data_IF_173275563684
#
_entry.id   IF_173275563684
#
_cell.length_a   1.000
_cell.length_b   1.000
_cell.length_c   1.000
_cell.angle_alpha   90.00
_cell.angle_beta   90.00
_cell.angle_gamma   90.00
#
_symmetry.space_group_name_H-M   'P 1'
#
loop_
_entity.id
_entity.type
_entity.pdbx_description
1 polymer ?
#
# COMPACT_ATOMS: atom_id res chain seq x y z
N UNK A 1 -69.55 21.45 -14.49
CA UNK A 1 -69.00 22.01 -13.61
C UNK A 1 -67.22 20.65 -13.71
N UNK A 2 -66.53 21.25 -14.74
CA UNK A 2 -65.70 21.04 -14.97
C UNK A 2 -64.40 20.53 -14.01
N UNK A 3 -63.71 19.22 -14.60
CA UNK A 3 -62.90 19.20 -15.50
C UNK A 3 -62.30 17.97 -15.57
N UNK A 4 -62.37 17.06 -16.68
CA UNK A 4 -61.86 16.14 -17.21
C UNK A 4 -60.24 15.57 -16.61
N UNK A 5 -59.78 14.32 -16.12
CA UNK A 5 -58.84 13.52 -16.20
C UNK A 5 -58.54 12.86 -17.35
N UNK A 6 -57.29 12.54 -17.57
CA UNK A 6 -56.58 11.70 -18.73
C UNK A 6 -55.51 12.82 -19.35
N UNK A 7 -54.32 11.68 -19.68
CA UNK A 7 -53.09 10.99 -18.92
C UNK A 7 -51.60 10.63 -19.17
N UNK A 8 -51.26 9.73 -19.32
CA UNK A 8 -49.97 8.77 -20.04
C UNK A 8 -48.59 9.97 -19.59
N UNK A 9 -47.15 9.25 -19.48
CA UNK A 9 -46.87 7.44 -19.96
C UNK A 9 -45.95 7.53 -19.72
N UNK A 10 -45.11 6.55 -19.22
CA UNK A 10 -43.65 5.68 -19.72
C UNK A 10 -42.95 6.16 -19.27
N UNK A 11 -42.20 5.36 -18.47
CA UNK A 11 -40.62 5.31 -18.40
C UNK A 11 -40.33 3.95 -18.39
N UNK A 12 -39.27 3.71 -19.57
CA UNK A 12 -38.84 2.81 -20.22
C UNK A 12 -37.63 2.79 -20.86
N UNK A 13 -36.43 1.92 -20.22
CA UNK A 13 -35.55 1.49 -21.14
C UNK A 13 -33.94 2.43 -20.28
N UNK A 14 -33.47 1.59 -18.97
CA UNK A 14 -32.58 0.58 -19.85
C UNK A 14 -30.90 1.13 -20.61
N UNK A 15 -29.69 1.40 -19.51
CA UNK A 15 -28.68 1.43 -20.85
C UNK A 15 -27.59 0.56 -18.68
N UNK A 16 -26.97 -0.34 -19.37
CA UNK A 16 -25.77 -1.18 -18.87
C UNK A 16 -24.54 0.07 -19.02
N UNK A 17 -23.71 0.13 -18.54
CA UNK A 17 -22.42 0.45 -18.69
C UNK A 17 -21.45 0.68 -17.31
N UNK A 18 -20.21 0.36 -17.35
CA UNK A 18 -19.03 0.34 -17.21
C UNK A 18 -18.88 1.89 -16.24
N UNK A 19 -18.17 1.89 -14.99
CA UNK A 19 -17.10 2.99 -14.78
C UNK A 19 -15.74 2.85 -14.94
N UNK A 20 -15.74 3.99 -16.03
CA UNK A 20 -14.26 4.16 -15.91
C UNK A 20 -13.71 5.12 -14.45
N UNK A 21 -12.32 4.66 -14.26
CA UNK A 21 -11.62 5.32 -13.28
C UNK A 21 -10.89 6.79 -13.79
N UNK A 22 -10.68 7.61 -13.16
CA UNK A 22 -9.90 8.64 -13.71
C UNK A 22 -10.09 9.99 -14.22
N UNK A 23 -10.78 11.05 -13.27
CA UNK A 23 -10.48 12.32 -13.15
C UNK A 23 -10.75 12.98 -12.26
N UNK A 24 -9.81 12.49 -11.09
CA UNK A 24 -9.46 13.00 -9.51
C UNK A 24 -8.05 14.27 -10.46
N UNK A 25 -8.12 15.55 -10.83
CA UNK A 25 -7.40 16.80 -10.77
C UNK A 25 -8.16 18.14 -11.51
N UNK A 26 -9.04 18.36 -11.33
CA UNK A 26 -9.37 19.76 -11.95
C UNK A 26 -10.45 20.58 -10.94
N UNK A 27 -10.21 20.97 -9.47
CA UNK A 27 -11.02 21.46 -8.82
C UNK A 27 -9.83 22.36 -7.58
N UNK A 28 -9.00 23.24 -8.35
CA UNK A 28 -7.74 23.48 -7.55
C UNK A 28 -7.56 25.05 -7.59
N UNK A 29 -8.59 26.09 -8.69
CA UNK A 29 -8.59 27.10 -9.11
C UNK A 29 -9.37 28.11 -8.44
N UNK A 30 -10.19 27.99 -7.28
CA UNK A 30 -11.15 28.79 -6.82
C UNK A 30 -11.15 29.21 -5.71
N UNK A 31 -10.19 29.50 -5.20
CA UNK A 31 -10.05 29.93 -3.38
C UNK A 31 -8.83 30.99 -2.86
N UNK A 32 -8.57 32.19 -3.83
CA UNK A 32 -8.09 33.21 -3.68
C UNK A 32 -8.75 34.62 -3.92
N UNK A 33 -9.91 34.75 -3.31
CA UNK A 33 -10.46 35.97 -2.87
C UNK A 33 -11.91 35.92 -1.85
N UNK A 34 -11.99 36.15 -0.79
CA UNK A 34 -12.20 37.06 0.05
C UNK A 34 -11.60 36.95 1.17
N UNK A 35 -11.25 38.25 1.91
CA UNK A 35 -10.80 38.17 2.96
C UNK A 35 -11.71 39.07 3.93
N UNK A 36 -11.78 38.55 5.27
CA UNK A 36 -12.43 39.30 6.43
C UNK A 36 -13.66 39.09 6.67
N UNK A 37 -13.77 38.11 7.82
CA UNK A 37 -15.22 37.72 8.84
C UNK A 37 -16.00 36.93 8.67
N UNK A 38 -15.49 35.76 8.68
CA UNK A 38 -16.64 35.26 9.30
C UNK A 38 -16.38 34.01 9.71
N UNK A 39 -16.75 33.45 11.40
CA UNK A 39 -16.31 32.93 12.68
C UNK A 39 -16.15 31.61 12.44
N UNK A 40 -15.39 31.33 13.10
CA UNK A 40 -15.89 29.89 13.55
C UNK A 40 -16.99 29.32 14.06
N UNK A 41 -17.60 29.00 13.17
CA UNK A 41 -18.66 27.97 13.05
C UNK A 41 -18.85 26.79 12.97
N UNK A 42 -18.67 26.49 14.46
CA UNK A 42 -18.23 24.93 14.54
C UNK A 42 -19.41 24.25 14.26
N UNK A 43 -19.23 23.38 13.35
CA UNK A 43 -20.26 22.86 12.89
C UNK A 43 -20.65 21.45 13.92
N UNK A 44 -22.10 22.23 14.81
CA UNK A 44 -22.04 20.64 16.05
C UNK A 44 -22.31 19.77 15.11
N UNK A 45 -21.77 18.62 15.07
CA UNK A 45 -23.24 17.73 14.73
C UNK A 45 -24.41 17.74 15.53
N UNK A 46 -25.18 17.82 15.54
CA UNK A 46 -26.12 17.82 16.22
C UNK A 46 -26.98 16.06 16.63
N UNK A 47 -26.31 16.23 17.59
CA UNK A 47 -26.80 14.61 18.56
C UNK A 47 -27.85 14.82 18.60
N UNK A 48 -28.76 13.93 17.75
CA UNK A 48 -30.11 13.74 17.94
C UNK A 48 -30.48 13.30 19.61
N UNK A 49 -30.94 14.20 19.82
CA UNK A 49 -31.20 14.20 21.76
C UNK A 49 -32.19 12.74 21.72
N UNK A 50 -31.28 12.07 22.79
CA UNK A 50 -31.89 11.05 23.35
C UNK A 50 -33.19 10.78 23.77
N UNK A 51 -34.18 9.53 23.58
CA UNK A 51 -35.42 9.85 23.15
C UNK A 51 -36.72 10.10 24.41
N UNK A 52 -35.24 10.51 25.61
CA UNK A 52 -36.17 11.14 26.65
C UNK A 52 -36.41 12.39 26.55
N UNK A 53 -36.13 13.18 25.99
CA UNK A 53 -36.52 14.58 26.03
C UNK A 53 -37.69 15.12 24.79
N UNK A 54 -38.66 14.57 24.73
CA UNK A 54 -39.74 15.02 23.37
C UNK A 54 -40.86 14.73 24.61
N UNK A 55 -41.11 15.02 25.94
CA UNK A 55 -42.36 14.82 27.46
C UNK A 55 -42.26 16.08 28.10
N UNK A 56 -41.83 17.03 27.56
CA UNK A 56 -42.10 18.38 27.96
C UNK A 56 -42.22 18.51 29.42
N UNK A 57 -41.09 18.07 30.35
CA UNK A 57 -40.73 18.07 31.47
C UNK A 57 -39.94 19.50 31.53
N UNK A 58 -39.75 20.45 32.35
CA UNK A 58 -39.00 21.77 32.12
C UNK A 58 -37.80 21.45 33.39
N UNK A 59 -37.09 20.25 32.94
CA UNK A 59 -35.99 20.13 33.79
C UNK A 59 -34.84 20.47 32.76
N UNK A 60 -34.21 22.10 32.71
CA UNK A 60 -32.97 21.80 32.27
C UNK A 60 -32.25 21.06 32.84
N UNK A 61 -30.92 20.43 32.76
CA UNK A 61 -30.22 19.88 33.87
C UNK A 61 -29.29 20.50 33.91
N UNK A 62 -28.90 20.50 35.30
CA UNK A 62 -28.00 21.71 36.46
C UNK A 62 -26.64 21.66 35.57
N UNK A 63 -26.20 20.57 34.74
CA UNK A 63 -25.22 20.26 34.41
C UNK A 63 -25.22 20.27 33.07
N UNK A 64 -24.08 21.33 32.04
CA UNK A 64 -23.80 20.91 30.39
C UNK A 64 -23.84 18.94 30.60
N UNK A 65 -23.66 19.14 28.30
CA UNK A 65 -22.99 17.88 28.60
C UNK A 65 -21.71 17.67 28.81
N UNK A 66 -21.43 16.60 29.07
CA UNK A 66 -20.09 16.22 29.46
C UNK A 66 -18.87 16.43 28.75
N UNK A 67 -17.73 16.86 29.24
CA UNK A 67 -16.68 17.87 28.32
C UNK A 67 -16.19 15.90 27.38
N UNK A 68 -16.63 15.53 26.17
CA UNK A 68 -16.21 14.55 25.63
C UNK A 68 -13.94 14.85 25.67
N UNK A 69 -13.64 14.20 26.82
CA UNK A 69 -12.16 13.67 26.27
C UNK A 69 -11.60 13.28 25.63
N UNK A 70 -10.67 13.28 25.15
CA UNK A 70 -10.17 12.36 24.23
C UNK A 70 -9.75 10.98 24.69
N UNK A 71 -10.28 9.33 24.36
CA UNK A 71 -9.43 8.86 25.07
C UNK A 71 -8.54 8.00 24.71
N UNK A 72 -7.26 8.42 26.12
CA UNK A 72 -5.94 7.96 25.98
C UNK A 72 -5.86 6.34 25.18
N UNK A 73 -4.32 6.03 24.78
CA UNK A 73 -4.02 5.02 24.35
C UNK A 73 -3.47 4.61 25.83
N UNK A 74 -4.07 3.30 25.80
CA UNK A 74 -3.34 2.18 27.24
C UNK A 74 -1.74 2.47 26.83
N UNK A 75 -0.96 2.42 28.28
CA UNK A 75 -0.01 1.95 28.25
C UNK A 75 0.66 1.57 27.36
N UNK A 76 0.58 0.34 27.34
CA UNK A 76 0.46 -1.22 26.14
C UNK A 76 0.67 -0.28 24.75
N UNK A 77 -0.51 0.16 24.42
CA UNK A 77 -1.27 0.67 23.03
C UNK A 77 0.15 1.48 22.93
N UNK A 78 0.38 2.31 23.78
CA UNK A 78 1.35 3.31 23.77
C UNK A 78 2.58 3.04 23.31
N UNK A 79 3.16 2.44 24.39
CA UNK A 79 4.64 1.45 23.66
C UNK A 79 4.57 1.00 22.45
N UNK A 80 3.34 0.55 22.00
CA UNK A 80 3.81 -0.36 20.37
C UNK A 80 3.62 0.95 19.55
N UNK A 81 3.06 2.30 19.84
CA UNK A 81 2.57 3.13 19.13
C UNK A 81 4.22 3.46 18.99
N UNK A 82 5.28 3.91 19.75
CA UNK A 82 6.34 4.82 20.27
C UNK A 82 7.25 3.50 19.43
N UNK A 83 7.12 2.47 19.78
CA UNK A 83 8.03 1.56 19.06
C UNK A 83 8.33 1.51 17.47
N UNK A 84 6.96 2.10 16.46
CA UNK A 84 6.78 1.73 15.54
C UNK A 84 7.46 3.04 15.05
N UNK A 85 7.41 3.77 15.79
CA UNK A 85 7.57 4.99 15.17
C UNK A 85 9.14 4.70 15.42
N UNK A 86 9.67 4.68 15.94
CA UNK A 86 11.11 4.16 15.92
C UNK A 86 11.65 3.24 14.88
N UNK A 87 11.13 2.36 14.87
CA UNK A 87 11.28 1.26 13.88
C UNK A 87 11.20 2.32 12.27
N UNK A 88 10.32 3.00 12.27
CA UNK A 88 10.02 3.95 11.32
C UNK A 88 10.84 4.70 10.57
N UNK A 89 11.67 5.46 11.66
CA UNK A 89 12.64 6.65 11.41
C UNK A 89 13.83 5.93 11.04
N UNK A 90 14.20 4.27 11.72
CA UNK A 90 14.98 3.48 11.34
C UNK A 90 15.20 3.41 9.98
N UNK A 91 13.76 2.89 9.51
CA UNK A 91 13.85 2.57 7.90
C UNK A 91 14.43 4.01 7.76
N UNK A 92 13.81 5.00 7.76
CA UNK A 92 14.39 6.54 6.84
C UNK A 92 16.28 6.27 7.22
N UNK A 93 16.60 6.46 8.15
CA UNK A 93 17.73 6.36 8.33
C UNK A 93 18.77 5.34 7.24
N UNK A 94 18.33 3.92 7.09
CA UNK A 94 18.98 2.75 6.51
C UNK A 94 18.71 3.26 5.11
N UNK A 95 17.94 3.96 4.31
CA UNK A 95 17.23 4.29 3.39
C UNK A 95 18.57 5.69 3.00
N UNK A 96 18.72 6.25 3.91
CA UNK A 96 19.79 7.49 2.95
C UNK A 96 20.91 6.65 3.42
N UNK A 97 20.88 5.93 4.29
CA UNK A 97 22.53 5.62 4.59
C UNK A 97 22.96 5.29 3.26
N UNK A 98 22.21 4.41 2.26
CA UNK A 98 22.21 3.57 1.29
C UNK A 98 22.55 1.93 1.69
N UNK A 99 21.79 1.71 2.45
CA UNK A 99 22.34 0.62 3.55
C UNK A 99 21.22 -0.56 2.51
N UNK A 100 20.08 0.11 2.38
CA UNK A 100 18.92 -0.64 2.04
C UNK A 100 18.68 -0.26 0.46
N UNK A 101 18.95 -1.38 -0.13
CA UNK A 101 19.09 -1.64 -1.62
C UNK A 101 17.69 -2.04 -2.41
N UNK A 102 16.97 -3.00 -1.77
CA UNK A 102 15.72 -3.73 -2.63
C UNK A 102 14.89 -2.54 -2.53
N UNK A 103 14.28 -1.77 -1.13
CA UNK A 103 13.32 -0.78 -1.59
C UNK A 103 13.28 -0.10 -2.15
N UNK A 104 14.44 0.40 -2.52
CA UNK A 104 14.81 1.45 -3.31
C UNK A 104 14.70 1.27 -4.78
N UNK A 105 15.57 0.25 -5.02
CA UNK A 105 15.91 -0.48 -6.46
C UNK A 105 13.80 -0.76 -7.20
N UNK A 106 13.35 -1.38 -6.19
CA UNK A 106 11.64 -2.07 -6.26
C UNK A 106 10.90 -1.55 -4.97
N UNK A 107 10.09 -0.70 -5.18
CA UNK A 107 9.13 0.24 -4.24
C UNK A 107 7.73 -0.72 -3.84
N UNK A 108 7.57 -1.08 -5.03
CA UNK A 108 6.42 -2.12 -5.10
C UNK A 108 7.09 -3.55 -5.32
N UNK A 109 7.44 -4.09 -4.48
CA UNK A 109 7.31 -5.48 -4.45
C UNK A 109 6.45 -6.01 -3.90
N UNK A 110 5.89 -7.33 -4.71
CA UNK A 110 4.73 -8.13 -4.80
C UNK A 110 5.24 -9.80 -4.55
N UNK A 111 3.90 -10.49 -4.20
CA UNK A 111 4.42 -11.56 -4.21
C UNK A 111 3.97 -12.11 -6.04
N UNK A 112 4.66 -13.52 -6.23
CA UNK A 112 4.87 -13.64 -7.68
C UNK A 112 6.08 -12.83 -8.42
N UNK A 113 6.28 -11.97 -7.68
CA UNK A 113 7.59 -11.34 -8.90
C UNK A 113 8.18 -12.12 -8.74
N UNK A 114 9.27 -11.94 -10.14
CA UNK A 114 10.61 -12.77 -10.30
C UNK A 114 11.64 -11.56 -10.05
N UNK A 115 12.60 -11.69 -9.32
CA UNK A 115 13.61 -10.86 -9.07
C UNK A 115 15.41 -11.75 -9.34
N UNK A 116 15.85 -10.96 -9.85
CA UNK A 116 17.38 -11.30 -9.47
C UNK A 116 18.45 -10.24 -8.54
N UNK A 117 18.86 -10.89 -7.62
CA UNK A 117 19.52 -10.24 -6.66
C UNK A 117 21.12 -10.59 -6.18
N UNK A 118 21.57 -9.69 -6.20
CA UNK A 118 23.10 -9.47 -6.20
C UNK A 118 23.60 -9.22 -4.86
N UNK A 119 24.09 -10.67 -4.34
CA UNK A 119 24.39 -10.64 -2.38
C UNK A 119 25.75 -10.72 -2.56
N UNK A 120 26.51 -10.30 -1.86
CA UNK A 120 27.68 -10.21 -1.35
C UNK A 120 27.90 -10.86 -0.30
N UNK A 121 29.62 -11.82 0.17
CA UNK A 121 29.24 -12.79 1.38
C UNK A 121 30.21 -12.21 1.92
N UNK A 122 29.50 -12.53 3.38
CA UNK A 122 30.00 -11.75 4.79
C UNK A 122 31.33 -11.96 4.87
N UNK A 123 32.01 -13.35 4.28
CA UNK A 123 32.93 -13.31 4.89
C UNK A 123 34.40 -13.22 3.84
N UNK A 124 33.50 -13.07 2.77
CA UNK A 124 34.70 -12.53 1.13
C UNK A 124 33.71 -11.26 0.57
N UNK A 125 34.25 -10.24 1.04
CA UNK A 125 33.40 -8.73 0.29
C UNK A 125 33.47 -8.67 -1.28
N UNK A 126 35.05 -9.36 -1.69
CA UNK A 126 34.95 -9.38 -3.42
C UNK A 126 33.85 -10.41 -3.90
N UNK A 127 33.32 -11.39 -3.14
CA UNK A 127 32.77 -12.67 -4.21
C UNK A 127 31.51 -12.31 -4.01
N UNK A 128 30.51 -12.11 -5.01
CA UNK A 128 29.67 -11.83 -5.47
C UNK A 128 28.61 -12.89 -6.16
N UNK A 129 27.54 -13.27 -5.76
CA UNK A 129 26.68 -14.25 -5.63
C UNK A 129 25.15 -13.60 -6.79
N UNK A 130 25.39 -13.75 -7.72
CA UNK A 130 23.56 -13.86 -8.13
C UNK A 130 22.51 -15.03 -8.22
N UNK A 131 21.65 -14.38 -7.41
CA UNK A 131 20.30 -14.79 -7.01
C UNK A 131 18.93 -14.84 -8.27
N UNK A 132 18.33 -15.50 -8.50
CA UNK A 132 16.84 -15.38 -9.50
C UNK A 132 16.45 -16.18 -8.90
N UNK A 133 15.12 -15.62 -8.43
CA UNK A 133 13.62 -16.78 -7.64
C UNK A 133 12.58 -15.51 -7.74
N UNK A 134 11.69 -16.48 -7.98
CA UNK A 134 10.00 -15.84 -7.04
C UNK A 134 9.94 -15.90 -6.22
N UNK A 135 9.22 -14.47 -5.65
CA UNK A 135 8.69 -13.98 -4.56
C UNK A 135 7.93 -15.01 -4.61
N UNK A 136 7.53 -15.94 -3.18
CA UNK A 136 6.86 -16.97 -2.63
C UNK A 136 6.17 -16.24 -1.16
N UNK A 137 6.98 -15.62 -0.78
CA UNK A 137 6.34 -15.29 0.64
C UNK A 137 6.82 -13.70 0.85
N UNK A 138 6.56 -12.32 1.25
CA UNK A 138 6.63 -11.53 1.49
C UNK A 138 6.46 -11.08 3.29
N UNK A 139 7.35 -10.99 4.16
CA UNK A 139 6.94 -10.50 5.27
C UNK A 139 7.41 -9.06 5.79
N UNK A 140 6.26 -8.40 5.91
CA UNK A 140 6.18 -7.05 6.54
C UNK A 140 6.34 -6.79 7.90
N UNK A 141 7.87 -6.24 8.16
CA UNK A 141 7.94 -6.13 10.02
C UNK A 141 8.84 -5.24 9.79
N UNK A 142 8.84 -4.03 9.68
CA UNK A 142 9.32 -2.84 9.55
C UNK A 142 10.88 -3.43 9.27
N UNK A 143 11.83 -3.05 10.23
CA UNK A 143 13.23 -3.52 9.91
C UNK A 143 13.42 -4.59 9.89
N UNK A 144 12.71 -5.59 10.17
CA UNK A 144 12.71 -7.05 9.91
C UNK A 144 12.25 -7.38 8.96
N UNK A 145 11.74 -6.51 8.13
CA UNK A 145 10.84 -6.91 6.89
C UNK A 145 11.83 -8.00 5.84
N UNK A 146 11.19 -9.08 5.72
CA UNK A 146 12.03 -9.88 4.61
C UNK A 146 11.24 -10.81 3.38
N UNK A 147 12.10 -10.85 2.93
CA UNK A 147 11.13 -11.47 1.16
C UNK A 147 11.77 -13.54 0.56
N UNK A 148 10.84 -14.17 0.59
CA UNK A 148 11.22 -15.66 0.03
C UNK A 148 11.33 -15.53 -1.45
N UNK A 149 12.18 -16.03 -1.65
CA UNK A 149 12.60 -16.22 -2.93
C UNK A 149 12.81 -17.64 -3.20
N UNK A 150 11.72 -18.26 -4.39
CA UNK A 150 12.45 -19.74 -4.86
C UNK A 150 12.48 -20.04 -5.92
N UNK A 151 14.05 -20.80 -6.11
CA UNK A 151 14.27 -21.30 -7.46
C UNK A 151 14.40 -22.73 -7.65
N UNK A 152 14.56 -23.29 -8.75
CA UNK A 152 14.77 -24.45 -9.19
C UNK A 152 16.18 -24.65 -10.21
N UNK A 153 17.22 -24.85 -9.29
CA UNK A 153 18.96 -24.76 -10.11
C UNK A 153 19.11 -26.39 -10.49
N UNK A 154 19.50 -26.43 -11.66
CA UNK A 154 19.96 -27.63 -11.90
C UNK A 154 19.00 -29.00 -11.27
N UNK A 155 17.76 -28.59 -11.23
CA UNK A 155 16.61 -30.14 -10.73
C UNK A 155 16.84 -29.66 -9.16
N UNK A 156 17.18 -28.54 -8.38
CA UNK A 156 17.27 -28.79 -6.82
C UNK A 156 16.66 -27.21 -6.65
N UNK A 157 15.40 -27.85 -6.15
CA UNK A 157 14.78 -26.59 -5.04
C UNK A 157 15.89 -25.63 -4.29
N UNK A 158 15.83 -24.10 -4.71
CA UNK A 158 16.76 -23.67 -3.78
C UNK A 158 15.58 -22.64 -2.81
N UNK A 159 15.85 -22.43 -1.91
CA UNK A 159 15.15 -20.92 -1.60
C UNK A 159 15.99 -20.47 -0.36
N UNK A 160 15.92 -18.72 -0.60
CA UNK A 160 16.26 -17.90 0.14
C UNK A 160 15.86 -16.82 0.63
N UNK A 161 15.75 -16.88 2.18
CA UNK A 161 15.27 -15.10 2.92
C UNK A 161 16.34 -14.65 2.50
N UNK A 162 15.81 -13.05 2.27
CA UNK A 162 16.62 -12.26 2.32
C UNK A 162 16.36 -11.09 2.94
N UNK A 163 16.62 -10.37 3.88
CA UNK A 163 15.66 -9.34 4.56
C UNK A 163 16.10 -7.76 3.53
N UNK A 164 14.90 -7.06 3.60
CA UNK A 164 14.73 -6.03 2.75
C UNK A 164 16.13 -4.88 2.52
N UNK A 165 16.25 -4.67 3.98
CA UNK A 165 17.19 -3.94 4.64
C UNK A 165 18.58 -3.71 4.61
N UNK A 166 19.18 -5.51 4.14
CA UNK A 166 20.63 -5.77 4.57
C UNK A 166 21.32 -4.71 3.50
N UNK A 167 22.57 -4.65 4.16
CA UNK A 167 23.65 -3.98 3.64
C UNK A 167 24.40 -5.05 2.49
N UNK A 168 24.14 -6.44 2.61
CA UNK A 168 24.93 -7.04 1.57
C UNK A 168 24.55 -7.23 0.35
N UNK A 169 23.34 -6.69 0.56
CA UNK A 169 22.82 -6.56 -1.06
C UNK A 169 23.12 -5.26 -1.77
N UNK A 170 23.75 -5.71 -3.16
CA UNK A 170 24.32 -4.63 -3.71
C UNK A 170 23.35 -4.11 -5.20
N UNK A 171 23.06 -4.89 -5.44
CA UNK A 171 21.96 -4.83 -6.83
C UNK A 171 20.52 -5.66 -6.72
N UNK A 172 19.42 -5.09 -7.04
CA UNK A 172 17.92 -5.59 -7.25
C UNK A 172 17.51 -5.51 -8.41
N UNK A 173 17.02 -6.10 -9.19
CA UNK A 173 16.30 -6.17 -10.75
C UNK A 173 14.77 -6.74 -10.35
N UNK A 174 14.09 -6.37 -10.63
CA UNK A 174 12.56 -6.54 -11.26
C UNK A 174 12.76 -7.18 -12.37
N UNK A 175 12.73 -8.78 -12.82
CA UNK A 175 12.80 -9.65 -14.38
C UNK A 175 11.18 -9.53 -14.85
N UNK A 176 10.39 -9.82 -14.00
CA UNK A 176 8.97 -10.08 -14.18
C UNK A 176 8.00 -9.97 -12.89
N UNK A 177 6.72 -9.41 -13.49
CA UNK A 177 5.74 -9.16 -12.56
C UNK A 177 4.40 -10.29 -13.11
N UNK A 178 4.30 -11.17 -12.04
CA UNK A 178 3.15 -12.17 -12.13
C UNK A 178 2.37 -11.90 -11.09
N UNK A 179 1.13 -11.35 -11.51
CA UNK A 179 0.29 -11.14 -10.27
C UNK A 179 -0.23 -12.29 -10.33
N UNK A 180 -0.77 -12.22 -8.68
CA UNK A 180 -1.33 -13.62 -8.10
C UNK A 180 -2.33 -12.77 -6.94
N UNK A 181 -3.38 -13.82 -7.02
CA UNK A 181 -4.52 -13.44 -5.61
C UNK A 181 -4.13 -14.11 -4.72
N UNK A 182 -3.09 -14.95 -4.62
CA UNK A 182 -2.92 -15.61 -3.12
C UNK A 182 -1.83 -14.96 -2.32
N UNK A 183 -2.14 -14.93 -1.33
CA UNK A 183 -1.09 -14.12 -0.60
C UNK A 183 0.30 -14.81 -0.46
N UNK A 184 0.48 -15.74 -0.81
CA UNK A 184 1.78 -16.53 -0.29
C UNK A 184 1.71 -17.69 -1.38
N UNK A 185 2.72 -18.14 -1.81
CA UNK A 185 2.90 -19.18 -3.06
C UNK A 185 3.64 -20.48 -2.59
N UNK A 186 3.11 -20.76 -0.86
CA UNK A 186 4.14 -22.09 -0.74
C UNK A 186 3.88 -23.03 -1.53
N UNK A 187 2.41 -23.04 -2.26
CA UNK A 187 2.07 -24.73 -2.95
C UNK A 187 2.42 -24.70 -3.87
N UNK A 188 4.12 -23.92 -4.01
CA UNK A 188 5.23 -24.11 -5.21
C UNK A 188 5.94 -25.21 -4.92
N UNK A 189 6.32 -25.48 -3.52
CA UNK A 189 6.99 -26.77 -2.84
C UNK A 189 6.64 -27.87 -3.18
N UNK A 190 5.35 -28.39 -3.50
CA UNK A 190 4.45 -29.34 -3.84
C UNK A 190 3.86 -29.56 -5.19
N UNK A 191 4.35 -28.68 -5.76
CA UNK A 191 4.06 -28.15 -7.82
C UNK A 191 5.64 -29.22 -7.96
N UNK A 192 5.50 -29.18 -9.83
CA UNK A 192 6.42 -29.31 -10.41
C UNK A 192 7.33 -28.34 -10.30
N UNK A 193 8.48 -29.11 -10.10
CA UNK A 193 10.17 -28.08 -10.87
C UNK A 193 9.72 -26.60 -11.54
N UNK A 194 8.77 -27.61 -13.21
CA UNK A 194 8.59 -26.05 -13.92
C UNK A 194 8.04 -25.00 -13.49
N UNK A 195 6.97 -25.32 -12.51
CA UNK A 195 6.48 -23.75 -12.31
C UNK A 195 7.03 -23.17 -11.41
N UNK A 196 8.03 -23.51 -10.74
CA UNK A 196 9.09 -22.62 -9.94
C UNK A 196 10.24 -22.08 -10.37
N UNK A 197 10.56 -22.89 -11.50
CA UNK A 197 12.08 -22.51 -12.27
C UNK A 197 11.47 -21.15 -13.14
N UNK A 198 12.69 -20.32 -12.52
CA UNK A 198 12.88 -19.49 -13.32
C UNK A 198 14.32 -19.21 -14.24
N UNK A 199 14.26 -19.32 -15.52
CA UNK A 199 15.44 -19.60 -16.33
C UNK A 199 16.85 -18.13 -16.02
N UNK A 200 17.45 -18.44 -16.29
CA UNK A 200 19.07 -17.09 -16.18
C UNK A 200 18.49 -16.40 -16.74
N UNK A 201 17.63 -15.53 -16.27
CA UNK A 201 17.15 -14.23 -17.05
C UNK A 201 18.44 -13.03 -16.46
N UNK A 202 18.90 -12.95 -18.29
CA UNK A 202 19.88 -11.30 -17.77
C UNK A 202 19.14 -10.47 -17.31
N UNK A 203 20.31 -9.62 -16.74
CA UNK A 203 19.31 -7.95 -16.26
C UNK A 203 18.58 -7.70 -17.42
N UNK A 204 17.85 -6.63 -17.60
CA UNK A 204 17.06 -6.32 -18.31
C UNK A 204 18.37 -5.28 -19.05
N UNK A 205 18.74 -5.31 -20.52
CA UNK A 205 19.61 -4.22 -20.89
C UNK A 205 19.09 -2.96 -20.57
N UNK A 206 19.38 -2.12 -19.83
CA UNK A 206 19.21 -0.53 -19.66
C UNK A 206 19.54 -0.19 -21.53
N UNK A 207 18.07 -0.09 -21.69
CA UNK A 207 18.66 0.37 -23.35
C UNK A 207 18.77 1.70 -23.17
N UNK A 208 19.68 2.33 -23.55
CA UNK A 208 20.16 3.87 -23.73
C UNK A 208 18.68 4.41 -24.46
N UNK A 209 17.84 5.58 -23.93
CA UNK A 209 17.18 5.72 -24.74
C UNK A 209 17.73 6.62 -25.76
N UNK A 210 17.89 6.02 -26.84
CA UNK A 210 18.98 6.96 -28.22
C UNK A 210 17.20 7.49 -28.18
N UNK A 211 16.87 8.23 -28.16
CA UNK A 211 15.92 9.45 -28.57
C UNK A 211 16.41 10.02 -29.76
N UNK A 212 16.58 9.77 -30.67
CA UNK A 212 17.03 9.77 -32.28
C UNK A 212 15.68 9.55 -32.93
N UNK A 213 15.22 10.73 -33.23
CA UNK A 213 14.33 10.70 -34.47
C UNK A 213 13.23 10.91 -34.29
N UNK A 214 12.50 12.21 -33.56
CA UNK A 214 11.46 12.59 -34.35
C UNK A 214 11.64 14.31 -34.87
N UNK A 215 12.06 14.39 -36.16
CA UNK A 215 11.77 15.62 -36.57
C UNK A 215 10.62 15.78 -37.14
#
# INVERSE_FOLDING_TARGET
MLNTWVPALRCLKQLSGSYPTRQYLQTIQIAHFCSTQEERSSQQVEETEPWYYNRGWPYEPLYGPRPKYPKRKSPVKRAISLMRVVESDEIQRLLESNRAMLPKSIPDLAVGDVIRIKIVNPSNENKVQWFTGRVIHLRKAYTGSSVTLRNVVNEVAVERVVPLYSPWIREAYLLDRKPTDQRDLFYLRERPPKESSCGPMEPPELTSKNNRGKK
#
